data_IF_418059234682
#
_entry.id   IF_418059234682
#
_cell.length_a   1.000
_cell.length_b   1.000
_cell.length_c   1.000
_cell.angle_alpha   90.00
_cell.angle_beta   90.00
_cell.angle_gamma   90.00
#
_symmetry.space_group_name_H-M   'P 1'
#
loop_
_entity.id
_entity.type
_entity.pdbx_description
1 polymer ?
#
# COMPACT_ATOMS: atom_id res chain seq x y z
N UNK A 1 6.93 27.35 -8.45
CA UNK A 1 5.89 25.99 -8.35
C UNK A 1 6.91 24.98 -8.27
N UNK A 2 6.87 24.33 -6.98
CA UNK A 2 7.32 22.83 -6.95
C UNK A 2 6.47 22.15 -7.96
N UNK A 3 6.66 21.80 -9.21
CA UNK A 3 6.06 20.08 -9.45
C UNK A 3 7.08 19.30 -8.63
N UNK A 4 6.59 18.37 -7.35
CA UNK A 4 6.70 17.30 -7.07
C UNK A 4 6.72 16.62 -8.25
N UNK A 5 8.26 16.03 -8.58
CA UNK A 5 7.90 14.90 -9.58
C UNK A 5 7.59 13.58 -8.35
N UNK A 6 6.65 13.45 -7.87
CA UNK A 6 5.93 12.00 -7.84
C UNK A 6 6.16 11.26 -8.97
N UNK A 7 7.23 10.57 -8.80
CA UNK A 7 7.69 9.22 -9.52
C UNK A 7 6.14 8.63 -8.77
N UNK A 8 5.45 8.19 -9.71
CA UNK A 8 3.97 7.39 -9.18
C UNK A 8 4.59 6.62 -7.99
N UNK A 9 4.90 6.27 -6.87
CA UNK A 9 4.97 5.14 -6.44
C UNK A 9 3.96 4.49 -6.73
N UNK A 10 4.29 3.15 -7.03
CA UNK A 10 2.70 2.24 -7.20
C UNK A 10 1.86 2.37 -5.89
N UNK A 11 0.74 3.25 -6.21
CA UNK A 11 -0.15 3.42 -5.08
C UNK A 11 -1.29 2.16 -5.31
N UNK A 12 -1.50 1.41 -4.03
CA UNK A 12 -2.53 0.46 -4.22
C UNK A 12 -3.78 1.12 -3.69
N UNK A 13 -4.64 0.36 -4.76
CA UNK A 13 -6.38 0.97 -4.54
C UNK A 13 -7.52 0.34 -4.17
N UNK A 14 -8.32 0.07 -4.32
CA UNK A 14 -9.65 -0.53 -3.97
C UNK A 14 -9.99 0.05 -5.37
N UNK A 15 -10.55 -0.57 -6.42
CA UNK A 15 -11.63 -0.74 -7.33
C UNK A 15 -13.00 -0.75 -6.91
N UNK A 16 -14.02 -0.05 -6.77
CA UNK A 16 -15.27 -0.60 -6.27
C UNK A 16 -16.71 -1.02 -7.27
N UNK A 17 -16.99 -1.34 -7.90
CA UNK A 17 -18.05 -1.59 -8.72
C UNK A 17 -19.34 -2.49 -8.07
N UNK A 18 -20.37 -1.08 -8.25
CA UNK A 18 -22.02 -0.60 -7.70
C UNK A 18 -22.68 -1.33 -8.64
N UNK A 19 -23.63 -1.67 -8.10
CA UNK A 19 -24.78 -2.21 -8.76
C UNK A 19 -25.65 -1.07 -8.55
N UNK A 20 -26.56 -1.09 -9.90
CA UNK A 20 -27.67 0.58 -9.96
C UNK A 20 -28.79 -0.49 -10.32
N UNK A 21 -30.22 0.63 -10.84
CA UNK A 21 -31.18 0.43 -11.68
C UNK A 21 -31.07 0.26 -13.02
N UNK A 22 -30.31 1.01 -13.19
CA UNK A 22 -29.85 1.92 -14.88
C UNK A 22 -28.35 1.32 -15.63
N UNK A 23 -27.40 -0.31 -14.47
CA UNK A 23 -26.18 -0.95 -14.76
C UNK A 23 -25.73 -0.74 -13.57
N UNK A 24 -23.95 -0.80 -14.02
CA UNK A 24 -23.14 -0.72 -13.04
C UNK A 24 -22.41 0.89 -13.41
N UNK A 25 -22.31 1.75 -12.09
CA UNK A 25 -20.95 2.44 -11.92
C UNK A 25 -19.82 2.00 -10.72
N UNK A 26 -18.62 2.29 -10.86
CA UNK A 26 -17.77 2.20 -10.20
C UNK A 26 -16.58 3.44 -9.85
N UNK A 27 -15.89 3.01 -9.00
CA UNK A 27 -14.65 4.42 -8.37
C UNK A 27 -13.78 3.59 -7.72
N UNK A 28 -12.67 4.41 -7.70
CA UNK A 28 -11.10 3.94 -7.62
C UNK A 28 -11.46 4.59 -5.94
N UNK A 29 -10.80 3.89 -4.65
CA UNK A 29 -10.20 4.52 -3.37
C UNK A 29 -8.92 4.32 -3.27
N UNK A 30 -8.10 5.08 -3.65
CA UNK A 30 -6.57 4.64 -3.05
C UNK A 30 -5.95 4.94 -2.04
N UNK A 31 -5.37 4.38 -1.33
CA UNK A 31 -4.76 4.00 -0.28
C UNK A 31 -3.39 5.02 -0.03
N UNK A 32 -3.29 6.09 1.13
CA UNK A 32 -1.68 6.47 1.09
C UNK A 32 -1.16 6.68 1.99
N UNK A 33 -0.43 5.97 1.72
CA UNK A 33 0.90 5.73 3.09
C UNK A 33 1.36 7.03 3.59
N UNK A 34 1.80 7.09 4.73
CA UNK A 34 2.04 7.94 5.82
C UNK A 34 3.91 7.45 6.23
N UNK A 35 3.99 6.22 5.71
CA UNK A 35 5.59 5.74 6.22
C UNK A 35 5.89 5.77 7.37
N UNK A 36 4.52 5.38 8.51
CA UNK A 36 4.52 5.45 9.94
C UNK A 36 5.70 4.00 10.17
N UNK A 37 5.97 3.22 9.57
CA UNK A 37 6.88 1.94 9.48
C UNK A 37 5.61 0.77 10.18
N UNK A 38 4.77 0.55 10.77
CA UNK A 38 4.01 -0.52 10.99
C UNK A 38 3.89 -1.39 10.06
N UNK A 39 4.09 -1.85 9.12
CA UNK A 39 4.53 -3.26 8.07
C UNK A 39 5.62 -3.46 8.39
N UNK A 40 6.69 -2.67 8.81
CA UNK A 40 8.14 -3.38 9.51
C UNK A 40 7.93 -3.69 10.57
N UNK A 41 6.82 -3.74 11.26
CA UNK A 41 6.90 -4.47 12.49
C UNK A 41 6.17 -5.61 12.42
N UNK A 42 5.88 -6.50 11.27
CA UNK A 42 5.10 -7.33 11.09
C UNK A 42 6.02 -8.41 10.73
N UNK A 43 5.76 -9.61 11.15
CA UNK A 43 6.45 -10.77 11.46
C UNK A 43 7.20 -11.59 9.94
N UNK A 44 7.23 -10.67 8.53
CA UNK A 44 7.10 -11.10 7.61
C UNK A 44 8.27 -10.53 6.74
N UNK A 45 8.97 -9.53 7.17
CA UNK A 45 9.43 -8.13 6.22
C UNK A 45 10.77 -9.06 5.52
N UNK A 46 11.76 -9.98 5.87
CA UNK A 46 12.33 -10.85 4.85
C UNK A 46 11.92 -11.45 4.33
N UNK A 47 11.18 -11.86 3.65
CA UNK A 47 10.47 -12.54 2.70
C UNK A 47 9.22 -12.10 1.68
N UNK A 48 9.96 -10.45 2.07
CA UNK A 48 9.16 -9.76 1.05
C UNK A 48 9.69 -9.71 -0.48
N UNK A 49 10.71 -10.13 -0.78
CA UNK A 49 10.67 -10.34 -2.19
C UNK A 49 12.69 -9.62 -2.44
N UNK A 50 12.77 -9.77 -3.25
CA UNK A 50 13.51 -8.94 -3.98
C UNK A 50 13.90 -7.54 -3.87
N UNK A 51 14.80 -6.30 -3.81
CA UNK A 51 14.79 -5.29 -3.82
C UNK A 51 15.01 -4.73 -5.26
N UNK A 52 14.87 -4.04 -5.96
CA UNK A 52 14.88 -3.43 -7.50
C UNK A 52 15.69 -2.75 -7.09
N UNK A 53 17.16 -2.34 -6.81
CA UNK A 53 17.93 -0.95 -6.77
C UNK A 53 19.26 -1.38 -7.64
N UNK A 54 19.63 -0.51 -8.48
CA UNK A 54 20.75 -0.18 -9.38
C UNK A 54 21.81 -0.36 -8.37
N UNK A 55 22.95 -0.50 -8.64
CA UNK A 55 23.71 -0.79 -7.69
C UNK A 55 24.72 0.57 -7.63
N UNK A 56 24.95 1.16 -9.11
CA UNK A 56 25.42 2.32 -9.72
C UNK A 56 24.59 3.26 -9.08
N UNK A 57 22.94 3.46 -8.28
CA UNK A 57 22.62 4.56 -8.20
C UNK A 57 22.31 4.49 -6.37
N UNK A 58 22.98 3.67 -5.81
CA UNK A 58 22.86 3.69 -4.25
C UNK A 58 23.32 2.43 -4.03
N UNK A 59 25.11 2.25 -3.98
CA UNK A 59 25.87 1.14 -3.80
C UNK A 59 26.05 0.98 -2.00
N UNK A 60 25.68 1.81 -1.30
CA UNK A 60 25.75 1.91 0.06
C UNK A 60 24.50 0.66 0.26
N UNK A 61 23.22 1.11 -0.23
CA UNK A 61 22.10 -0.04 0.07
C UNK A 61 22.20 -1.21 -0.39
N UNK A 62 22.79 -1.09 -1.67
CA UNK A 62 22.98 -2.28 -2.10
C UNK A 62 23.94 -3.52 -1.59
N UNK A 63 25.09 -2.67 -0.98
CA UNK A 63 26.21 -3.84 0.04
C UNK A 63 25.29 -4.21 1.26
N UNK A 64 24.49 -2.94 1.85
CA UNK A 64 23.65 -3.72 2.70
C UNK A 64 22.92 -4.61 2.86
N UNK A 65 21.64 -4.35 1.46
CA UNK A 65 21.00 -5.62 1.29
C UNK A 65 21.57 -6.70 0.97
N UNK A 66 22.83 -6.73 0.09
CA UNK A 66 23.65 -8.40 -0.10
C UNK A 66 24.05 -8.70 1.26
N UNK A 67 24.95 -7.82 2.06
CA UNK A 67 25.32 -8.56 3.64
C UNK A 67 24.20 -9.09 3.87
N UNK A 68 22.52 -8.74 3.81
CA UNK A 68 22.22 -9.15 4.85
C UNK A 68 21.11 -10.43 4.36
N UNK A 69 20.78 -10.55 2.54
CA UNK A 69 20.43 -11.86 1.98
C UNK A 69 21.99 -12.87 2.10
N UNK A 70 23.43 -12.58 2.07
CA UNK A 70 24.13 -13.56 2.50
C UNK A 70 24.15 -14.00 3.85
N UNK A 71 23.88 -13.15 4.89
CA UNK A 71 23.82 -13.61 6.04
C UNK A 71 22.43 -14.68 6.64
N UNK A 72 21.43 -14.45 5.71
CA UNK A 72 19.71 -14.91 5.46
C UNK A 72 20.14 -16.40 4.96
N UNK A 73 20.92 -16.46 4.37
CA UNK A 73 21.53 -17.85 2.96
C UNK A 73 22.47 -18.34 3.74
N UNK A 74 23.46 -18.21 5.20
CA UNK A 74 23.95 -19.05 5.78
C UNK A 74 23.31 -19.38 6.61
N UNK A 75 22.43 -18.30 7.33
CA UNK A 75 21.59 -19.04 8.42
C UNK A 75 20.32 -20.30 8.01
N UNK A 76 19.94 -19.66 7.12
CA UNK A 76 19.17 -21.10 6.38
C UNK A 76 20.03 -22.37 6.10
N UNK A 77 21.29 -22.51 5.36
CA UNK A 77 21.92 -23.90 5.41
C UNK A 77 22.31 -24.20 6.67
N UNK A 78 22.93 -23.61 7.80
CA UNK A 78 23.11 -24.59 8.53
C UNK A 78 22.00 -24.97 9.71
N UNK A 79 20.73 -24.34 9.91
CA UNK A 79 19.30 -24.57 10.56
C UNK A 79 18.25 -23.86 10.13
N UNK A 80 17.40 -24.33 9.12
CA UNK A 80 16.28 -23.92 8.58
C UNK A 80 15.28 -23.73 10.04
N UNK A 81 15.30 -24.17 11.05
CA UNK A 81 14.02 -24.10 11.44
C UNK A 81 14.56 -22.97 12.79
N UNK A 82 15.84 -22.69 12.67
CA UNK A 82 16.80 -21.09 13.61
C UNK A 82 16.42 -20.80 13.04
N UNK A 83 16.39 -20.52 11.05
CA UNK A 83 15.94 -19.55 10.44
C UNK A 83 14.47 -19.03 10.40
N UNK A 84 14.07 -19.57 10.02
CA UNK A 84 11.92 -19.74 10.80
C UNK A 84 11.90 -18.70 11.44
N UNK A 85 12.91 -19.39 13.04
CA UNK A 85 12.20 -18.36 14.20
C UNK A 85 13.19 -17.33 14.06
N UNK A 86 14.60 -16.88 13.68
CA UNK A 86 15.00 -15.31 13.19
C UNK A 86 14.31 -14.84 12.65
N UNK A 87 13.37 -15.13 11.53
CA UNK A 87 13.02 -14.47 10.45
C UNK A 87 11.01 -13.84 11.14
N UNK A 88 10.47 -14.76 12.20
CA UNK A 88 9.58 -14.57 12.48
C UNK A 88 9.56 -13.30 13.44
N UNK A 89 10.72 -13.49 14.57
CA UNK A 89 11.06 -12.12 15.97
C UNK A 89 11.66 -10.97 16.01
N UNK A 90 12.84 -11.34 14.25
CA UNK A 90 13.19 -10.22 14.03
C UNK A 90 12.40 -9.23 13.04
N UNK A 91 12.80 -7.98 13.72
CA UNK A 91 12.43 -6.53 13.19
C UNK A 91 13.03 -6.06 11.83
N UNK A 92 12.58 -5.98 11.38
CA UNK A 92 13.19 -4.93 9.79
C UNK A 92 14.45 -4.48 9.72
N UNK A 93 15.42 -4.70 9.60
CA UNK A 93 16.64 -4.06 9.61
C UNK A 93 16.60 -2.32 8.96
N UNK A 94 15.59 -2.43 7.76
CA UNK A 94 15.45 -0.70 7.02
C UNK A 94 14.30 -0.39 8.09
N UNK A 95 13.85 -0.50 9.82
CA UNK A 95 12.83 0.33 10.67
C UNK A 95 14.17 1.00 11.40
N UNK A 96 13.75 2.64 10.98
CA UNK A 96 14.86 3.58 11.44
C UNK A 96 13.93 4.47 11.80
N UNK A 97 14.00 4.93 13.19
CA UNK A 97 13.18 5.90 13.89
C UNK A 97 11.75 5.59 13.11
N UNK A 98 11.37 4.90 13.59
CA UNK A 98 9.92 4.38 13.21
C UNK A 98 9.40 4.64 12.13
N UNK A 99 10.33 4.40 11.32
CA UNK A 99 10.32 4.96 9.27
C UNK A 99 11.16 3.91 9.01
N UNK A 100 10.42 3.67 7.44
CA UNK A 100 10.80 3.11 6.62
C UNK A 100 12.03 3.37 5.91
N UNK A 101 13.39 2.84 5.99
CA UNK A 101 15.11 3.50 5.61
C UNK A 101 14.77 3.49 3.68
N UNK A 102 14.17 2.40 3.67
CA UNK A 102 13.99 2.05 1.88
C UNK A 102 12.60 2.33 0.88
N UNK A 103 11.94 3.41 1.60
CA UNK A 103 10.18 3.24 1.45
C UNK A 103 10.38 3.52 0.00
N UNK A 104 10.99 3.95 -0.81
CA UNK A 104 11.67 4.81 -2.38
C UNK A 104 11.57 3.26 -3.03
N UNK A 105 12.02 2.19 -2.38
CA UNK A 105 12.86 1.32 -3.13
C UNK A 105 12.26 -0.24 -2.18
N UNK A 106 11.39 0.13 -2.00
CA UNK A 106 10.86 -1.11 -0.96
C UNK A 106 10.89 -2.56 -2.13
N UNK A 107 10.67 -2.99 -1.69
CA UNK A 107 10.87 -4.55 -2.44
C UNK A 107 9.22 -5.04 -2.82
N UNK A 108 9.20 -5.91 -3.58
CA UNK A 108 7.77 -6.08 -4.15
C UNK A 108 6.30 -6.06 -3.06
N UNK A 109 7.01 -7.50 -2.29
CA UNK A 109 6.29 -7.65 -1.19
C UNK A 109 5.48 -6.78 -0.04
N UNK A 110 6.82 -5.82 -0.13
CA UNK A 110 6.53 -4.54 1.04
C UNK A 110 5.59 -3.72 0.26
N UNK A 111 5.78 -3.18 -1.47
CA UNK A 111 4.73 -2.21 -2.01
C UNK A 111 3.23 -3.18 -2.19
N UNK A 112 3.42 -4.63 -1.87
CA UNK A 112 2.00 -4.60 -1.99
C UNK A 112 1.43 -4.38 -0.21
N UNK A 113 2.09 -3.84 0.50
CA UNK A 113 1.19 -3.49 1.46
C UNK A 113 -0.15 -2.57 1.21
N UNK A 114 -1.23 -2.41 1.64
CA UNK A 114 -1.87 -3.25 2.30
C UNK A 114 -2.26 -4.70 2.05
N UNK A 115 -2.91 -4.78 0.80
CA UNK A 115 -2.50 -5.93 0.05
C UNK A 115 -2.01 -7.12 0.17
N UNK A 116 -1.62 -7.53 1.71
CA UNK A 116 -0.81 -9.07 1.89
C UNK A 116 -1.61 -9.45 2.87
N UNK A 117 -1.40 -10.95 2.96
CA UNK A 117 -2.23 -11.97 4.33
C UNK A 117 -2.51 -10.80 5.21
N UNK A 118 -1.69 -10.32 5.75
CA UNK A 118 -1.47 -9.72 7.44
C UNK A 118 -1.91 -8.14 7.53
N UNK A 119 -1.58 -7.53 5.89
CA UNK A 119 -1.65 -6.00 5.51
C UNK A 119 -3.02 -5.18 6.49
N UNK A 120 -4.10 -6.29 5.62
CA UNK A 120 -5.45 -5.67 5.96
C UNK A 120 -5.74 -5.31 7.23
N UNK A 121 -4.85 -6.64 8.26
CA UNK A 121 -5.23 -7.18 9.58
C UNK A 121 -4.83 -6.08 10.59
N UNK A 122 -3.64 -5.33 10.29
CA UNK A 122 -2.81 -4.44 10.87
C UNK A 122 -4.03 -3.34 11.63
N UNK A 123 -3.53 -3.11 12.58
CA UNK A 123 -4.52 -1.77 13.99
C UNK A 123 -3.78 -0.77 14.38
N UNK A 124 -2.49 -0.84 13.98
CA UNK A 124 -1.49 0.37 14.48
C UNK A 124 -1.29 1.62 13.13
N UNK A 125 -1.57 0.93 12.02
CA UNK A 125 -1.36 1.79 11.07
C UNK A 125 -2.74 2.76 10.19
N UNK A 126 -2.97 3.97 11.61
CA UNK A 126 -3.59 5.14 11.13
C UNK A 126 -4.12 5.26 9.76
N UNK A 127 -3.29 5.24 8.37
CA UNK A 127 -3.82 5.40 7.53
C UNK A 127 -4.61 4.47 6.90
N UNK A 128 -4.05 3.27 7.36
CA UNK A 128 -4.97 2.03 7.12
C UNK A 128 -6.84 1.61 7.69
N UNK A 129 -6.72 2.06 8.71
CA UNK A 129 -7.39 2.57 9.70
C UNK A 129 -8.75 3.12 9.06
N UNK A 130 -8.28 4.28 8.82
CA UNK A 130 -9.12 5.37 7.90
C UNK A 130 -9.35 5.10 6.49
N UNK A 131 -8.07 4.41 5.48
CA UNK A 131 -9.19 3.58 4.26
C UNK A 131 -9.48 2.52 4.72
N UNK A 132 -10.05 1.65 5.49
CA UNK A 132 -10.95 0.69 6.10
C UNK A 132 -12.46 1.77 5.97
N UNK A 133 -12.26 2.92 7.01
CA UNK A 133 -13.41 3.31 7.27
C UNK A 133 -13.95 4.36 6.31
N UNK A 134 -13.31 4.77 4.81
CA UNK A 134 -13.62 5.17 3.41
C UNK A 134 -13.85 4.38 3.11
N UNK A 135 -13.70 2.97 2.50
CA UNK A 135 -14.28 2.02 2.13
C UNK A 135 -15.23 1.59 2.79
N UNK A 136 -15.55 0.82 3.82
CA UNK A 136 -17.23 0.96 4.50
C UNK A 136 -17.66 1.83 4.30
N UNK A 137 -17.45 3.01 4.40
CA UNK A 137 -18.62 4.26 4.09
C UNK A 137 -18.83 4.53 2.73
N UNK A 138 -18.03 4.23 1.20
CA UNK A 138 -18.46 3.93 0.20
C UNK A 138 -19.44 2.99 -0.35
N UNK A 139 -19.34 1.91 0.80
CA UNK A 139 -19.88 0.58 0.09
C UNK A 139 -21.22 0.77 1.14
N UNK A 140 -21.62 1.19 2.45
CA UNK A 140 -22.82 1.35 3.14
C UNK A 140 -23.87 1.05 2.12
N UNK A 141 -24.86 -0.04 2.32
CA UNK A 141 -26.31 0.04 1.94
C UNK A 141 -25.78 -0.13 0.30
N UNK A 142 -25.01 -0.59 0.19
CA UNK A 142 -24.87 -0.89 -1.71
C UNK A 142 -24.39 -2.22 -1.75
N UNK A 143 -24.84 -3.48 -3.10
CA UNK A 143 -24.73 -4.19 -3.30
C UNK A 143 -22.53 -4.14 -3.87
N UNK A 144 -21.59 -4.17 -3.37
CA UNK A 144 -20.78 -3.79 -3.97
C UNK A 144 -19.45 -4.98 -4.31
N UNK A 145 -18.94 -4.85 -5.49
CA UNK A 145 -17.85 -6.12 -5.89
C UNK A 145 -16.53 -5.06 -5.68
N UNK A 146 -15.50 -5.87 -4.98
CA UNK A 146 -14.23 -5.31 -4.50
C UNK A 146 -13.30 -6.21 -5.61
N UNK A 147 -11.73 -5.04 -5.56
CA UNK A 147 -10.78 -5.46 -6.42
C UNK A 147 -9.63 -4.51 -5.86
N UNK A 148 -8.61 -5.45 -5.37
CA UNK A 148 -7.34 -4.73 -5.10
C UNK A 148 -6.76 -4.27 -5.95
N UNK A 149 -5.87 -3.52 -6.57
CA UNK A 149 -4.72 -2.89 -7.84
C UNK A 149 -4.18 -2.14 -7.44
N UNK A 150 -2.84 -2.54 -8.32
CA UNK A 150 -1.88 -1.42 -8.12
C UNK A 150 -1.73 -0.31 -9.06
N UNK A 151 -1.19 0.86 -9.18
CA UNK A 151 -1.53 1.97 -9.83
C UNK A 151 -0.81 2.10 -11.03
N UNK A 152 -0.05 1.20 -11.35
CA UNK A 152 0.37 0.41 -12.96
C UNK A 152 -0.35 0.41 -13.72
N UNK A 153 -1.74 -0.02 -13.73
CA UNK A 153 -2.86 0.23 -14.83
C UNK A 153 -4.07 0.66 -14.04
N UNK A 154 -4.15 2.10 -13.79
CA UNK A 154 -5.42 2.24 -13.12
C UNK A 154 -6.53 1.88 -13.60
N UNK A 155 -7.97 0.95 -13.34
CA UNK A 155 -9.05 0.44 -13.90
C UNK A 155 -10.08 1.80 -14.40
N UNK A 156 -10.73 2.36 -15.28
CA UNK A 156 -11.27 2.93 -15.60
C UNK A 156 -12.36 3.20 -14.79
N UNK A 157 -12.94 4.73 -13.99
CA UNK A 157 -13.98 4.40 -13.07
C UNK A 157 -15.07 5.59 -14.05
N UNK A 158 -16.51 4.54 -13.84
CA UNK A 158 -17.65 5.39 -14.35
C UNK A 158 -18.55 5.50 -13.28
N UNK A 159 -19.03 6.91 -13.64
CA UNK A 159 -19.96 7.77 -12.52
C UNK A 159 -20.27 8.73 -13.28
N UNK A 160 -22.09 8.85 -12.22
CA UNK A 160 -21.97 10.49 -12.80
C UNK A 160 -21.60 11.54 -11.93
N UNK A 161 -21.67 12.87 -12.24
CA UNK A 161 -21.44 13.68 -11.24
C UNK A 161 -22.07 13.36 -9.67
N UNK A 162 -23.64 13.32 -10.02
CA UNK A 162 -23.97 12.86 -8.11
C UNK A 162 -23.74 11.84 -7.67
N UNK A 163 -23.31 10.72 -8.43
CA UNK A 163 -22.65 9.72 -7.62
C UNK A 163 -20.81 9.85 -7.17
N UNK A 164 -20.75 10.81 -7.88
CA UNK A 164 -19.02 11.46 -7.30
C UNK A 164 -19.40 12.10 -6.42
N UNK A 165 -19.94 13.13 -6.45
CA UNK A 165 -20.21 13.90 -5.23
C UNK A 165 -21.01 13.00 -4.22
N UNK A 166 -21.88 12.44 -4.35
CA UNK A 166 -22.28 11.72 -2.79
C UNK A 166 -21.37 11.00 -2.26
N UNK A 167 -20.01 10.51 -2.95
CA UNK A 167 -19.03 9.50 -2.79
C UNK A 167 -17.75 10.90 -1.58
N UNK A 168 -17.87 11.69 -2.32
CA UNK A 168 -16.55 13.23 -1.63
C UNK A 168 -17.70 13.36 -0.08
N UNK A 169 -18.59 13.06 -0.36
CA UNK A 169 -19.11 13.76 0.90
C UNK A 169 -19.34 12.55 2.04
N UNK A 170 -19.44 11.39 1.51
CA UNK A 170 -18.85 9.91 2.69
C UNK A 170 -17.64 10.23 3.30
N UNK A 171 -16.59 10.25 2.05
CA UNK A 171 -15.40 10.41 2.71
C UNK A 171 -14.72 11.15 3.65
N UNK A 172 -15.57 12.37 3.08
CA UNK A 172 -15.36 13.71 3.99
C UNK A 172 -15.86 13.65 5.51
N UNK A 173 -17.29 13.02 5.46
CA UNK A 173 -17.50 12.47 6.65
C UNK A 173 -16.95 10.93 7.44
N UNK A 174 -15.61 10.55 6.61
CA UNK A 174 -14.99 9.31 6.86
C UNK A 174 -14.19 9.74 7.51
N UNK A 175 -13.59 11.01 7.30
CA UNK A 175 -12.35 11.80 8.10
C UNK A 175 -11.26 11.76 6.74
N UNK A 176 -11.39 11.75 5.18
CA UNK A 176 -10.54 11.67 4.85
C UNK A 176 -9.14 13.04 4.50
N UNK A 177 -8.67 12.70 4.46
CA UNK A 177 -7.37 14.07 4.39
C UNK A 177 -6.94 14.52 3.20
N UNK A 178 -6.93 16.22 3.01
CA UNK A 178 -6.29 16.65 1.85
C UNK A 178 -5.52 15.77 0.83
N UNK A 179 -4.49 15.21 1.19
CA UNK A 179 -3.63 14.41 0.45
C UNK A 179 -4.30 13.36 -0.37
N UNK A 180 -5.23 12.74 0.56
CA UNK A 180 -6.08 11.59 0.00
C UNK A 180 -7.32 11.67 -0.87
N UNK A 181 -7.62 13.08 -0.88
CA UNK A 181 -8.60 13.26 -1.44
C UNK A 181 -8.39 13.73 -3.23
N UNK A 182 -7.18 14.65 -2.76
CA UNK A 182 -6.16 15.10 -3.83
C UNK A 182 -6.36 13.67 -5.02
N UNK A 183 -5.54 12.44 -4.64
CA UNK A 183 -5.17 11.47 -4.81
C UNK A 183 -6.37 10.37 -5.32
N UNK A 184 -7.74 10.62 -4.70
CA UNK A 184 -8.83 10.35 -4.89
C UNK A 184 -9.70 10.95 -6.04
N UNK A 185 -8.58 12.03 -6.22
CA UNK A 185 -9.54 13.10 -7.62
C UNK A 185 -8.49 12.48 -9.17
N UNK A 186 -7.34 12.16 -8.57
CA UNK A 186 -6.39 11.84 -9.68
C UNK A 186 -6.91 10.21 -10.34
N UNK A 187 -6.90 9.45 -9.44
CA UNK A 187 -7.46 7.74 -9.68
C UNK A 187 -8.88 7.84 -10.31
N UNK A 188 -9.51 8.92 -10.02
CA UNK A 188 -11.27 8.75 -10.86
C UNK A 188 -11.30 10.23 -11.94
N UNK A 189 -10.14 10.83 -12.36
CA UNK A 189 -10.41 11.79 -13.63
C UNK A 189 -10.54 10.70 -14.75
N UNK A 190 -11.90 11.31 -15.24
CA UNK A 190 -12.28 10.69 -16.41
C UNK A 190 -11.26 11.38 -17.51
N UNK A 191 -10.85 10.45 -18.17
CA UNK A 191 -9.75 10.52 -19.19
C UNK A 191 -10.77 10.48 -20.54
#
# INVERSE_FOLDING_TARGET
MLYCRYSMVETFYAHLEFKAKDGKWSINLPFLCNQCGVCCTLDDFLVAGKVRINPLENPKLHAKLQALYDDLGRRWEVDAAKYDKFIQHTQCPFLVNKSCSIYAVRPEGCRQYPNTPFGMQTKDCEPLNRFKKQLAALKRGRKTKESYLFSDVTKPSRFSEEQFQKCLSKLQKAGVTEGELALFYAFNKQK
#
